data_IF_912467016209
#
_entry.id   IF_912467016209
#
_cell.length_a   1.000
_cell.length_b   1.000
_cell.length_c   1.000
_cell.angle_alpha   90.00
_cell.angle_beta   90.00
_cell.angle_gamma   90.00
#
_symmetry.space_group_name_H-M   'P 1'
#
loop_
_entity.id
_entity.type
_entity.pdbx_description
1 polymer ?
#
# COMPACT_ATOMS: atom_id res chain seq x y z
N UNK A 1 -32.11 3.03 27.47
CA UNK A 1 -31.34 4.06 26.88
C UNK A 1 -30.34 3.79 26.26
N UNK A 2 -29.49 3.08 27.62
CA UNK A 2 -28.00 2.60 26.71
C UNK A 2 -27.45 1.09 26.06
N UNK A 3 -28.78 0.51 25.93
CA UNK A 3 -29.28 -0.27 24.78
C UNK A 3 -29.33 0.08 23.16
N UNK A 4 -29.60 1.14 23.51
CA UNK A 4 -30.25 1.79 22.09
C UNK A 4 -28.87 1.90 21.88
N UNK A 5 -28.08 3.29 22.38
CA UNK A 5 -26.90 3.36 22.42
C UNK A 5 -25.82 2.80 21.82
N UNK A 6 -26.16 1.51 22.38
CA UNK A 6 -25.15 0.56 22.12
C UNK A 6 -25.41 -0.23 20.50
N UNK A 7 -26.41 -0.15 20.73
CA UNK A 7 -26.75 -0.90 19.12
C UNK A 7 -26.44 -0.08 18.18
N UNK A 8 -26.50 1.27 18.26
CA UNK A 8 -26.08 2.46 17.33
C UNK A 8 -24.53 2.32 17.43
N UNK A 9 -23.96 2.44 18.52
CA UNK A 9 -22.32 2.51 18.36
C UNK A 9 -22.01 1.43 17.37
N UNK A 10 -22.78 -0.20 17.74
CA UNK A 10 -22.07 -0.88 17.15
C UNK A 10 -22.15 -1.11 15.65
N UNK A 11 -23.14 -0.79 15.05
CA UNK A 11 -23.34 -0.12 13.61
C UNK A 11 -22.52 1.07 13.04
N UNK A 12 -22.10 1.71 14.04
CA UNK A 12 -21.53 3.31 13.61
C UNK A 12 -19.89 2.58 13.43
N UNK A 13 -19.93 1.86 14.84
CA UNK A 13 -18.40 1.11 15.00
C UNK A 13 -17.95 0.49 13.35
N UNK A 14 -19.11 -0.43 12.28
CA UNK A 14 -18.23 -0.89 11.43
C UNK A 14 -18.09 0.08 10.60
N UNK A 15 -18.87 1.31 10.27
CA UNK A 15 -19.25 2.11 9.36
C UNK A 15 -18.03 3.41 9.75
N UNK A 16 -17.60 3.27 11.11
CA UNK A 16 -16.37 3.98 11.62
C UNK A 16 -15.14 3.49 11.35
N UNK A 17 -15.23 2.24 11.20
CA UNK A 17 -13.99 0.76 11.06
C UNK A 17 -13.83 1.57 9.34
N UNK A 18 -14.79 1.33 8.59
CA UNK A 18 -14.56 1.02 7.15
C UNK A 18 -14.26 2.17 6.63
N UNK A 19 -14.72 3.49 7.19
CA UNK A 19 -13.76 4.84 7.47
C UNK A 19 -12.60 5.11 7.40
N UNK A 20 -12.47 4.38 8.46
CA UNK A 20 -10.94 4.71 9.34
C UNK A 20 -9.65 3.99 8.18
N UNK A 21 -10.40 2.86 8.05
CA UNK A 21 -9.20 2.34 7.02
C UNK A 21 -9.25 2.68 5.60
N UNK A 22 -10.01 3.24 5.19
CA UNK A 22 -10.20 4.22 4.34
C UNK A 22 -9.39 5.19 4.06
N UNK A 23 -9.32 5.97 5.35
CA UNK A 23 -8.71 7.12 5.46
C UNK A 23 -6.80 6.44 5.47
N UNK A 24 -6.69 5.50 6.38
CA UNK A 24 -5.52 5.12 6.00
C UNK A 24 -5.13 4.83 4.80
N UNK A 25 -5.94 3.75 3.55
CA UNK A 25 -5.50 3.60 2.46
C UNK A 25 -5.42 5.22 1.45
N UNK A 26 -6.13 6.11 1.70
CA UNK A 26 -5.63 7.22 1.03
C UNK A 26 -4.56 8.10 1.40
N UNK A 27 -3.98 7.53 2.88
CA UNK A 27 -3.06 8.14 3.47
C UNK A 27 -2.01 7.42 2.86
N UNK A 28 -1.51 5.92 2.31
CA UNK A 28 -0.65 5.10 2.45
C UNK A 28 -0.57 5.68 0.56
N UNK A 29 -1.71 5.58 -0.06
CA UNK A 29 -1.63 6.42 -1.64
C UNK A 29 -0.86 7.62 -1.50
N UNK A 30 -1.02 8.23 -0.55
CA UNK A 30 -0.55 9.99 -0.59
C UNK A 30 1.19 9.50 -0.30
N UNK A 31 1.65 8.58 0.47
CA UNK A 31 2.79 8.52 1.10
C UNK A 31 3.69 7.27 1.07
N UNK A 32 3.23 6.35 0.42
CA UNK A 32 3.71 5.08 0.24
C UNK A 32 5.30 5.29 -0.41
N UNK A 33 5.53 6.45 -0.83
CA UNK A 33 7.34 6.36 -1.27
C UNK A 33 8.05 7.12 -0.10
N UNK A 34 7.31 7.03 1.04
CA UNK A 34 8.47 7.83 2.31
C UNK A 34 8.10 6.23 3.28
N UNK A 35 9.11 6.52 3.93
CA UNK A 35 9.40 5.55 4.89
C UNK A 35 8.15 5.70 6.12
N UNK A 36 7.05 4.79 5.29
CA UNK A 36 5.92 4.99 5.93
C UNK A 36 5.61 3.45 7.24
N UNK A 37 5.18 3.73 8.74
CA UNK A 37 5.26 2.88 9.37
C UNK A 37 3.74 2.59 10.18
N UNK A 38 3.71 1.44 10.17
CA UNK A 38 2.95 1.16 11.00
C UNK A 38 1.89 2.56 12.21
N UNK A 39 3.08 2.91 12.76
CA UNK A 39 2.97 3.79 14.40
C UNK A 39 2.13 5.35 13.62
N UNK A 40 2.80 5.96 12.53
CA UNK A 40 2.25 6.94 11.78
C UNK A 40 1.03 6.85 11.57
N UNK A 41 0.31 5.87 10.61
CA UNK A 41 -0.84 5.82 10.04
C UNK A 41 -1.68 5.43 11.57
N UNK A 42 -1.11 4.47 12.08
CA UNK A 42 -2.08 4.31 13.66
C UNK A 42 -2.95 5.74 14.11
N UNK A 43 -1.55 6.25 14.62
CA UNK A 43 -1.68 7.63 15.25
C UNK A 43 -2.30 8.71 14.27
N UNK A 44 -2.31 8.45 13.17
CA UNK A 44 -3.30 9.83 12.22
C UNK A 44 -4.94 9.06 12.16
N UNK A 45 -5.13 7.81 12.13
CA UNK A 45 -6.36 7.14 12.17
C UNK A 45 -7.20 7.24 14.12
N UNK A 46 -6.21 7.32 14.75
CA UNK A 46 -6.80 7.34 15.82
C UNK A 46 -7.25 5.90 16.68
N UNK A 47 -6.00 4.97 16.28
CA UNK A 47 -5.89 4.02 16.84
C UNK A 47 -4.68 3.69 17.19
N UNK A 48 -4.76 2.04 18.35
CA UNK A 48 -3.32 1.83 18.37
C UNK A 48 -2.67 0.74 17.58
N UNK A 49 -1.48 0.50 17.55
CA UNK A 49 -0.76 -0.26 16.47
C UNK A 49 -1.74 -1.90 16.08
N UNK A 50 -1.72 -2.34 17.40
CA UNK A 50 -2.49 -3.81 17.27
C UNK A 50 -4.16 -3.55 16.64
N UNK A 51 -4.43 -2.55 17.19
CA UNK A 51 -6.44 -2.59 16.53
C UNK A 51 -5.96 -2.26 15.09
N UNK A 52 -4.76 -1.72 14.80
CA UNK A 52 -4.94 -1.18 13.11
C UNK A 52 -5.01 -2.39 12.18
N UNK A 53 -3.91 -3.10 12.93
CA UNK A 53 -3.10 -4.21 12.14
C UNK A 53 -4.25 -5.00 12.05
N UNK A 54 -5.15 -5.53 12.89
CA UNK A 54 -6.01 -6.51 12.88
C UNK A 54 -7.36 -5.88 11.89
N UNK A 55 -7.84 -4.73 12.48
CA UNK A 55 -8.95 -3.59 11.07
C UNK A 55 -8.71 -3.47 10.34
N UNK A 56 -7.37 -3.24 9.57
CA UNK A 56 -6.86 -3.37 8.55
C UNK A 56 -6.76 -5.10 7.58
N UNK A 57 -6.31 -5.76 8.32
CA UNK A 57 -6.49 -6.87 7.49
C UNK A 57 -7.80 -7.30 7.23
N UNK A 58 -9.31 -6.91 8.64
CA UNK A 58 -10.04 -7.44 8.04
C UNK A 58 -11.08 -6.53 7.41
N UNK A 59 -11.06 -5.64 7.21
CA UNK A 59 -11.60 -4.43 6.44
C UNK A 59 -10.80 -4.64 4.90
N UNK A 60 -9.81 -5.11 4.50
CA UNK A 60 -8.99 -5.14 3.37
C UNK A 60 -8.70 -6.44 2.58
N UNK A 61 -8.32 -7.37 3.69
CA UNK A 61 -7.77 -8.46 3.30
C UNK A 61 -6.36 -8.77 3.31
N UNK A 62 -6.05 -8.29 3.81
CA UNK A 62 -4.69 -7.97 3.25
C UNK A 62 -3.57 -7.33 4.87
N UNK A 63 -2.68 -7.59 4.90
CA UNK A 63 -1.72 -6.78 5.77
C UNK A 63 -1.63 -5.22 5.20
N UNK A 64 -0.93 -4.83 6.29
CA UNK A 64 -0.28 -3.23 6.05
C UNK A 64 0.70 -3.77 4.83
N UNK A 65 1.57 -4.42 5.14
CA UNK A 65 2.70 -4.23 4.66
C UNK A 65 2.64 -4.97 3.70
N UNK A 66 1.55 -5.47 3.11
CA UNK A 66 1.00 -6.27 1.90
C UNK A 66 0.43 -5.25 0.98
N UNK A 67 -0.25 -4.22 0.87
CA UNK A 67 -0.65 -3.34 1.10
C UNK A 67 0.06 -2.43 0.30
N UNK A 68 1.10 -2.00 0.91
CA UNK A 68 2.07 -0.78 0.80
C UNK A 68 2.73 -1.61 -0.13
N UNK A 69 3.18 -2.60 -0.05
CA UNK A 69 4.05 -3.01 -1.26
C UNK A 69 3.35 -2.75 -2.38
N UNK A 70 1.93 -3.35 -2.44
CA UNK A 70 1.13 -3.45 -3.58
C UNK A 70 1.29 -1.79 -4.21
N UNK A 71 0.73 -1.25 -3.34
CA UNK A 71 1.11 0.70 -3.87
C UNK A 71 2.49 0.60 -4.57
N UNK A 72 3.39 0.44 -4.03
CA UNK A 72 4.61 0.85 -4.44
C UNK A 72 4.98 0.09 -5.70
N UNK A 73 4.97 -1.26 -5.92
CA UNK A 73 4.94 -1.81 -7.03
C UNK A 73 3.97 -1.86 -8.39
N UNK A 74 2.82 -1.16 -7.71
CA UNK A 74 2.01 -0.85 -9.30
C UNK A 74 2.64 0.31 -9.60
N UNK A 75 2.82 1.23 -9.10
CA UNK A 75 3.28 2.80 -9.15
C UNK A 75 5.22 2.69 -9.85
N UNK A 76 5.71 1.47 -9.56
CA UNK A 76 6.62 0.98 -10.35
C UNK A 76 6.28 1.09 -11.20
N UNK A 77 5.72 -0.24 -12.20
CA UNK A 77 4.94 -0.61 -12.99
C UNK A 77 4.54 0.59 -13.97
N UNK A 78 3.67 1.66 -12.76
CA UNK A 78 3.41 3.24 -14.01
C UNK A 78 4.43 3.48 -14.62
N UNK A 79 5.51 3.68 -13.87
CA UNK A 79 6.87 4.51 -13.99
C UNK A 79 7.55 3.73 -14.90
N UNK A 80 7.67 2.38 -15.45
CA UNK A 80 8.32 1.46 -16.33
C UNK A 80 7.87 1.77 -17.50
N UNK A 81 6.49 1.59 -17.55
CA UNK A 81 5.68 1.49 -18.74
C UNK A 81 5.52 2.71 -19.25
N UNK A 82 5.78 3.92 -18.70
CA UNK A 82 5.64 5.30 -19.29
C UNK A 82 6.12 6.45 -19.36
N UNK A 83 7.45 5.85 -18.84
CA UNK A 83 8.41 6.67 -18.82
C UNK A 83 9.98 5.73 -18.93
N UNK A 84 11.06 6.66 -19.31
CA UNK A 84 12.29 6.43 -19.55
C UNK A 84 13.07 6.45 -18.39
N UNK A 85 12.73 6.87 -17.67
CA UNK A 85 13.30 6.27 -15.85
C UNK A 85 14.59 5.12 -15.54
N UNK A 86 15.23 5.42 -15.50
CA UNK A 86 16.51 4.10 -15.20
C UNK A 86 16.13 2.94 -14.28
N UNK A 87 15.89 1.84 -14.46
CA UNK A 87 15.23 0.86 -14.00
C UNK A 87 15.94 1.06 -12.74
N UNK A 88 17.35 1.07 -12.11
CA UNK A 88 17.65 1.78 -11.12
C UNK A 88 17.42 2.68 -9.77
N UNK A 89 16.62 3.52 -10.77
CA UNK A 89 15.81 4.99 -10.46
C UNK A 89 14.75 4.61 -9.82
N UNK A 90 13.68 4.01 -10.24
CA UNK A 90 12.50 3.55 -9.71
C UNK A 90 11.95 3.45 -8.43
N UNK A 91 13.41 2.42 -8.37
CA UNK A 91 13.16 1.96 -6.20
C UNK A 91 13.01 3.00 -5.94
N UNK A 92 14.11 4.57 -5.66
CA UNK A 92 13.75 5.00 -4.62
C UNK A 92 12.62 6.24 -4.68
N UNK A 93 12.34 6.35 -6.05
CA UNK A 93 11.06 6.92 -6.41
C UNK A 93 9.47 6.43 -5.65
N UNK A 94 9.85 4.88 -5.61
CA UNK A 94 8.53 4.31 -5.06
C UNK A 94 8.72 3.72 -3.82
N UNK A 95 9.85 4.14 -2.88
CA UNK A 95 9.73 4.31 -1.40
C UNK A 95 10.99 3.39 -0.94
N UNK A 96 11.73 2.30 -1.82
CA UNK A 96 12.74 1.78 -1.92
C UNK A 96 13.80 1.83 -1.66
N UNK A 97 15.10 2.06 -0.66
CA UNK A 97 16.53 2.62 -0.34
C UNK A 97 17.50 1.60 -0.86
N UNK A 98 16.89 0.67 -1.28
CA UNK A 98 17.66 -0.76 -1.77
C UNK A 98 17.52 -1.13 -3.43
N UNK A 99 17.73 -0.93 -4.53
CA UNK A 99 17.49 -1.19 -5.60
C UNK A 99 17.52 -3.04 -5.69
N UNK A 100 18.09 -3.24 -4.96
CA UNK A 100 18.77 -4.59 -4.96
C UNK A 100 17.67 -5.46 -4.29
N UNK A 101 16.81 -4.67 -3.58
CA UNK A 101 15.65 -5.70 -2.28
C UNK A 101 14.32 -4.75 -3.66
N UNK A 102 14.18 -4.01 -4.13
CA UNK A 102 13.16 -3.93 -4.72
C UNK A 102 13.48 -4.39 -6.08
N UNK A 103 14.49 -5.29 -6.84
CA UNK A 103 14.19 -5.48 -7.83
C UNK A 103 13.62 -7.01 -6.94
N UNK A 104 14.40 -8.03 -5.94
CA UNK A 104 13.46 -9.02 -5.29
C UNK A 104 11.86 -9.05 -4.95
N UNK A 105 11.67 -7.71 -4.49
CA UNK A 105 10.17 -7.95 -4.23
C UNK A 105 8.86 -7.83 -5.70
N UNK A 106 9.78 -6.95 -6.83
CA UNK A 106 9.10 -6.85 -7.66
C UNK A 106 9.12 -8.12 -8.34
N UNK A 107 10.37 -8.46 -8.47
CA UNK A 107 9.86 -10.31 -8.97
C UNK A 107 9.04 -10.98 -8.54
N UNK A 108 9.28 -11.11 -7.20
CA UNK A 108 8.07 -12.21 -6.44
C UNK A 108 6.89 -11.72 -6.93
N UNK A 109 6.24 -10.69 -7.02
CA UNK A 109 5.04 -9.69 -7.48
C UNK A 109 4.43 -9.87 -8.64
N UNK A 110 5.59 -9.65 -9.90
CA UNK A 110 5.40 -9.69 -11.15
C UNK A 110 5.54 -10.70 -11.93
N UNK A 111 6.49 -11.81 -11.13
CA UNK A 111 7.20 -12.93 -11.90
C UNK A 111 8.44 -12.67 -13.01
N UNK A 112 8.88 -11.91 -12.74
CA UNK A 112 10.05 -11.03 -14.15
C UNK A 112 10.16 -9.54 -13.09
N UNK A 113 11.64 -9.46 -13.66
CA UNK A 113 12.15 -8.38 -12.92
C UNK A 113 11.89 -6.98 -13.57
N UNK A 114 12.21 -5.83 -13.06
CA UNK A 114 11.58 -4.82 -13.56
C UNK A 114 12.14 -4.36 -15.09
N UNK A 115 13.68 -4.12 -14.84
CA UNK A 115 13.99 -4.54 -16.73
C UNK A 115 13.23 -5.33 -17.31
N UNK A 116 13.60 -6.55 -17.52
CA UNK A 116 12.32 -7.61 -18.03
C UNK A 116 10.35 -7.16 -18.58
N UNK A 117 10.35 -6.61 -17.28
CA UNK A 117 8.51 -6.08 -17.40
C UNK A 117 8.43 -4.65 -18.18
N UNK A 118 9.82 -3.91 -18.25
CA UNK A 118 9.77 -2.88 -19.22
C UNK A 118 9.67 -3.64 -20.65
N UNK A 119 10.69 -4.16 -20.90
CA UNK A 119 11.00 -4.66 -22.37
C UNK A 119 9.69 -5.55 -22.73
N UNK A 120 9.18 -6.44 -21.68
CA UNK A 120 8.10 -7.08 -22.39
C UNK A 120 6.90 -6.09 -22.85
N UNK A 121 6.39 -4.94 -21.77
CA UNK A 121 6.03 -3.99 -21.95
C UNK A 121 5.76 -2.64 -23.27
N UNK A 122 6.92 -2.49 -23.75
CA UNK A 122 7.48 -1.99 -25.07
C UNK A 122 7.06 -2.99 -26.11
N UNK A 123 7.45 -4.49 -25.95
CA UNK A 123 7.12 -5.34 -27.23
C UNK A 123 5.73 -5.38 -27.48
N UNK A 124 4.71 -5.19 -25.96
CA UNK A 124 3.33 -5.63 -26.24
C UNK A 124 3.10 -4.41 -26.79
N UNK A 125 3.62 -3.02 -26.39
CA UNK A 125 2.94 -2.14 -27.19
C UNK A 125 2.68 -1.91 -28.74
N UNK A 126 3.84 -2.96 -29.29
CA UNK A 126 3.39 -2.57 -30.73
C UNK A 126 2.25 -3.46 -31.32
#
# INVERSE_FOLDING_TARGET
MSESVDRLAGASSREEDSRSISKAMEYMDERFHHDLGIDEIAEFIGLSCSHFCVLFRKESGMTFLEYLTKLRIERACSILRNTEVKVYQVAPLVGYQDAKYFTQVFRKMMGMTPSEYRIAEQAGSE
#
